data_IF_368585296526
#
_entry.id   IF_368585296526
#
_cell.length_a   1.000
_cell.length_b   1.000
_cell.length_c   1.000
_cell.angle_alpha   90.00
_cell.angle_beta   90.00
_cell.angle_gamma   90.00
#
_symmetry.space_group_name_H-M   'P 1'
#
loop_
_entity.id
_entity.type
_entity.pdbx_description
1 polymer ?
#
# COMPACT_ATOMS: atom_id res chain seq x y z
N UNK A 1 -20.02 5.11 -11.70
CA UNK A 1 -18.85 5.76 -12.70
C UNK A 1 -17.76 6.19 -11.31
N UNK A 2 -16.36 5.98 -11.86
CA UNK A 2 -15.50 6.70 -10.99
C UNK A 2 -15.41 7.84 -11.21
N UNK A 3 -15.06 8.75 -9.98
CA UNK A 3 -15.27 10.12 -9.92
C UNK A 3 -13.75 10.61 -9.72
N UNK A 4 -12.92 9.75 -9.04
CA UNK A 4 -11.27 10.62 -8.90
C UNK A 4 -10.71 9.61 -8.44
N UNK A 5 -9.43 9.13 -9.24
CA UNK A 5 -8.46 7.84 -8.57
C UNK A 5 -7.09 8.59 -8.57
N UNK A 6 -6.61 8.44 -6.90
CA UNK A 6 -5.68 9.43 -6.49
C UNK A 6 -4.40 8.34 -6.05
N UNK A 7 -3.21 8.54 -6.43
CA UNK A 7 -2.05 7.59 -6.32
C UNK A 7 -1.00 8.35 -5.25
N UNK A 8 -0.30 7.94 -4.64
CA UNK A 8 0.77 8.62 -4.41
C UNK A 8 2.15 7.60 -4.69
N UNK A 9 2.88 8.05 -4.89
CA UNK A 9 4.27 7.65 -5.52
C UNK A 9 5.05 7.34 -4.57
N UNK A 10 6.05 5.81 -4.70
CA UNK A 10 6.74 5.06 -4.07
C UNK A 10 7.38 5.73 -3.12
N UNK A 11 8.46 6.57 -3.75
CA UNK A 11 9.23 7.79 -3.24
C UNK A 11 8.54 8.25 -1.06
N UNK A 12 7.23 8.49 -1.75
CA UNK A 12 6.75 8.80 -0.39
C UNK A 12 5.87 7.72 0.91
N UNK A 13 6.50 6.59 0.36
CA UNK A 13 6.14 5.41 1.06
C UNK A 13 7.40 5.35 2.46
N UNK A 14 6.59 5.78 3.52
CA UNK A 14 7.28 5.74 5.57
C UNK A 14 6.88 4.15 6.16
N UNK A 15 7.73 4.29 6.28
CA UNK A 15 8.73 2.65 6.84
C UNK A 15 8.14 2.72 8.60
N UNK A 16 7.56 1.64 9.33
CA UNK A 16 7.30 1.80 10.89
C UNK A 16 8.31 1.01 11.35
N UNK A 17 9.16 -0.01 11.00
CA UNK A 17 10.42 -0.44 11.84
C UNK A 17 11.58 -0.38 10.90
N UNK A 18 12.13 0.81 11.03
CA UNK A 18 13.71 0.89 9.72
C UNK A 18 14.49 -0.06 10.21
N UNK A 19 14.62 -0.47 11.38
CA UNK A 19 15.56 -1.35 11.64
C UNK A 19 15.17 -2.70 11.50
N UNK A 20 14.24 -3.30 10.62
CA UNK A 20 13.58 -4.53 10.09
C UNK A 20 14.22 -4.94 8.76
N UNK A 21 14.61 -3.28 8.68
CA UNK A 21 15.44 -3.55 6.89
C UNK A 21 16.90 -3.66 6.87
N UNK A 22 17.66 -4.16 5.71
CA UNK A 22 18.88 -4.29 5.46
C UNK A 22 19.18 -2.98 4.48
N UNK A 23 17.83 -2.19 4.00
CA UNK A 23 18.29 -1.28 3.12
C UNK A 23 17.07 -0.67 2.45
N UNK A 24 17.00 0.49 2.28
CA UNK A 24 15.83 1.42 1.29
C UNK A 24 16.10 2.39 0.26
N UNK A 25 15.98 2.18 -0.66
CA UNK A 25 16.74 3.15 -1.79
C UNK A 25 15.23 3.39 -2.84
N UNK A 26 15.16 4.49 -3.19
CA UNK A 26 14.32 4.96 -4.21
C UNK A 26 15.37 5.27 -5.35
N UNK A 27 14.99 4.36 -6.39
CA UNK A 27 15.94 4.84 -7.67
C UNK A 27 14.67 4.74 -8.38
N UNK A 28 14.67 5.99 -9.52
CA UNK A 28 14.26 5.73 -10.85
C UNK A 28 12.29 6.36 -9.97
N UNK A 29 11.57 5.18 -10.31
CA UNK A 29 10.05 5.47 -9.91
C UNK A 29 9.40 4.67 -8.95
N UNK A 30 10.56 4.01 -8.20
CA UNK A 30 9.58 3.20 -7.30
C UNK A 30 10.61 3.20 -5.95
N UNK A 31 10.20 2.93 -4.94
CA UNK A 31 11.01 2.46 -3.49
C UNK A 31 11.72 1.21 -3.70
N UNK A 32 12.81 0.91 -3.39
CA UNK A 32 13.50 -0.77 -2.79
C UNK A 32 13.29 -0.71 -1.30
N UNK A 33 12.97 -2.06 -0.74
CA UNK A 33 12.96 -2.08 0.43
C UNK A 33 13.29 -4.06 0.54
N UNK A 34 14.89 -3.91 1.25
CA UNK A 34 15.17 -5.38 1.49
C UNK A 34 14.94 -5.66 2.86
N UNK A 35 14.13 -6.89 3.07
CA UNK A 35 13.80 -6.94 4.74
C UNK A 35 14.73 -7.73 4.85
N UNK A 36 15.26 -7.89 6.59
CA UNK A 36 15.63 -8.51 7.10
C UNK A 36 14.98 -10.16 7.57
N UNK A 37 16.06 -11.23 6.98
CA UNK A 37 15.44 -12.63 6.94
C UNK A 37 14.61 -12.85 8.59
N UNK A 38 13.19 -13.53 8.23
CA UNK A 38 12.46 -13.96 9.24
C UNK A 38 11.59 -12.57 9.89
N UNK A 39 11.61 -11.30 9.70
CA UNK A 39 11.14 -10.34 9.76
C UNK A 39 9.98 -9.56 9.25
N UNK A 40 9.06 -9.18 10.12
CA UNK A 40 7.71 -8.13 9.58
C UNK A 40 7.61 -6.92 9.45
N UNK A 41 7.08 -6.18 8.71
CA UNK A 41 6.94 -4.78 8.51
C UNK A 41 6.03 -3.58 8.13
N UNK A 42 5.66 -2.94 8.46
CA UNK A 42 4.99 -1.81 7.81
C UNK A 42 4.43 -0.63 6.92
N UNK A 43 4.77 -0.93 6.16
CA UNK A 43 4.70 0.76 5.11
C UNK A 43 3.50 1.39 4.93
N UNK A 44 3.60 2.76 5.16
CA UNK A 44 2.34 3.65 5.13
C UNK A 44 2.44 4.53 4.03
N UNK A 45 0.85 4.71 3.29
CA UNK A 45 1.42 5.83 2.27
C UNK A 45 0.15 6.72 3.02
N UNK A 46 -0.12 8.05 2.87
CA UNK A 46 -0.76 8.89 2.50
C UNK A 46 -1.46 9.51 1.41
N UNK A 47 -2.33 9.16 1.30
CA UNK A 47 -2.83 9.10 -0.59
C UNK A 47 -3.94 10.72 -0.49
N UNK A 48 -3.04 11.70 -1.27
CA UNK A 48 -4.32 12.41 -1.41
C UNK A 48 -5.76 12.49 -1.45
N UNK A 49 -6.59 13.14 -0.56
CA UNK A 49 -7.71 13.03 -0.41
C UNK A 49 -8.82 13.76 -0.87
N UNK A 50 -9.62 13.87 -1.92
CA UNK A 50 -10.40 14.69 -2.52
C UNK A 50 -11.39 14.73 -1.80
N UNK A 51 -12.16 15.06 -0.33
CA UNK A 51 -13.35 14.82 0.38
C UNK A 51 -14.08 15.48 -0.42
N UNK A 52 -14.35 16.18 -0.73
CA UNK A 52 -15.39 17.23 -1.12
C UNK A 52 -15.12 17.44 -3.04
N UNK A 53 -15.66 17.15 -3.88
CA UNK A 53 -15.77 17.79 -5.48
C UNK A 53 -16.77 18.02 -5.57
N UNK A 54 -17.15 19.36 -6.54
CA UNK A 54 -18.51 20.07 -6.89
C UNK A 54 -19.34 19.78 -5.87
N UNK A 55 -19.05 20.23 -4.85
CA UNK A 55 -20.16 20.55 -3.37
C UNK A 55 -20.64 18.65 -3.11
N UNK A 56 -20.38 18.11 -3.64
CA UNK A 56 -20.45 16.29 -3.50
C UNK A 56 -19.54 15.49 -2.52
N UNK A 57 -19.41 15.38 -1.83
CA UNK A 57 -18.92 14.18 -1.00
C UNK A 57 -18.41 12.85 -1.17
N UNK A 58 -17.21 12.54 -1.69
CA UNK A 58 -17.05 11.06 -2.24
C UNK A 58 -17.03 10.46 -1.10
N UNK A 59 -16.80 9.33 -1.75
CA UNK A 59 -17.10 7.61 -1.24
C UNK A 59 -16.22 7.27 -1.45
N UNK A 60 -15.31 6.11 -0.46
CA UNK A 60 -14.19 5.65 -1.39
C UNK A 60 -14.54 4.22 -1.98
N UNK A 61 -14.27 3.56 -2.79
CA UNK A 61 -14.01 2.55 -3.72
C UNK A 61 -13.74 1.22 -3.26
N UNK A 62 -12.28 2.01 -3.69
CA UNK A 62 -11.27 0.64 -3.14
C UNK A 62 -9.85 1.38 -2.82
N UNK A 63 -9.02 0.15 -2.31
CA UNK A 63 -7.27 1.26 -2.40
C UNK A 63 -6.59 0.55 -3.32
N UNK A 64 -5.40 0.97 -3.84
CA UNK A 64 -4.72 0.23 -4.55
C UNK A 64 -3.38 0.16 -4.56
N UNK A 65 -2.68 -0.67 -4.68
CA UNK A 65 -0.88 -0.96 -5.08
C UNK A 65 -0.80 -1.49 -6.03
N UNK A 66 0.52 -0.94 -6.62
CA UNK A 66 1.37 -1.33 -7.37
C UNK A 66 2.61 -1.57 -7.04
N UNK A 67 3.00 -2.78 -6.99
CA UNK A 67 4.40 -3.21 -6.82
C UNK A 67 5.46 -5.01 -7.29
N UNK A 68 5.99 -4.94 -7.07
CA UNK A 68 6.42 -6.31 -7.43
C UNK A 68 7.74 -6.67 -6.19
N UNK A 69 7.63 -8.22 -5.96
CA UNK A 69 8.52 -8.78 -5.30
C UNK A 69 9.65 -9.86 -6.12
N UNK A 70 10.76 -9.73 -5.12
CA UNK A 70 12.25 -10.49 -5.88
C UNK A 70 12.01 -11.96 -5.28
N UNK A 71 10.97 -12.39 -5.05
CA UNK A 71 10.62 -13.79 -4.98
C UNK A 71 9.64 -13.89 -3.78
N UNK A 72 8.55 -15.19 -3.49
CA UNK A 72 7.50 -15.58 -3.42
C UNK A 72 7.99 -15.18 -1.21
N UNK A 73 8.92 -14.96 -1.19
CA UNK A 73 9.26 -15.40 0.46
C UNK A 73 9.31 -13.52 1.03
N UNK A 74 9.16 -12.88 -0.04
CA UNK A 74 9.15 -11.12 0.38
C UNK A 74 7.36 -11.16 0.09
N UNK A 75 6.29 -10.91 0.73
CA UNK A 75 5.07 -11.06 0.48
C UNK A 75 4.55 -9.97 1.27
N UNK A 76 3.44 -9.32 0.36
CA UNK A 76 2.59 -8.47 1.50
C UNK A 76 1.32 -9.67 2.07
N UNK A 77 1.28 -9.34 3.69
CA UNK A 77 0.11 -10.23 3.99
C UNK A 77 -0.77 -9.30 4.29
N UNK A 78 -1.10 -8.25 4.89
CA UNK A 78 -2.42 -7.19 4.82
C UNK A 78 -2.36 -5.81 4.40
N UNK A 79 -3.47 -5.87 4.05
CA UNK A 79 -3.66 -4.32 3.36
C UNK A 79 -4.97 -3.70 4.29
N UNK A 80 -4.77 -2.81 5.25
CA UNK A 80 -5.31 -1.93 5.99
C UNK A 80 -6.04 -0.45 5.50
N UNK A 81 -6.97 -0.01 5.82
CA UNK A 81 -7.34 1.45 4.73
C UNK A 81 -7.87 2.39 6.06
N UNK A 82 -7.33 3.52 6.09
CA UNK A 82 -7.77 4.29 7.14
C UNK A 82 -8.78 6.07 6.45
N UNK A 83 -9.59 6.42 7.27
CA UNK A 83 -10.13 7.31 7.06
C UNK A 83 -9.48 8.51 8.80
N UNK A 84 -8.60 9.12 8.17
CA UNK A 84 -8.20 9.73 9.78
C UNK A 84 -7.78 8.97 10.73
N UNK A 85 -8.31 8.81 11.52
CA UNK A 85 -7.88 7.30 12.66
C UNK A 85 -8.67 6.22 13.09
N UNK A 86 -10.32 6.12 11.73
CA UNK A 86 -10.68 5.17 11.56
C UNK A 86 -10.27 4.04 10.42
N UNK A 87 -10.31 2.87 11.04
CA UNK A 87 -10.02 2.07 10.03
C UNK A 87 -11.14 1.06 9.09
N UNK A 88 -11.44 1.77 8.12
CA UNK A 88 -12.50 1.45 7.61
C UNK A 88 -12.44 0.18 6.36
N UNK A 89 -11.04 -0.25 5.99
CA UNK A 89 -11.16 -1.53 5.66
C UNK A 89 -9.59 -2.39 6.15
N UNK A 90 -10.24 -3.71 5.81
CA UNK A 90 -9.02 -4.77 6.24
C UNK A 90 -9.02 -5.92 5.28
N UNK A 91 -7.41 -6.14 4.51
CA UNK A 91 -7.48 -7.05 3.78
C UNK A 91 -6.47 -8.32 4.27
N UNK A 92 -6.70 -9.17 5.02
CA UNK A 92 -5.58 -10.01 6.14
C UNK A 92 -5.68 -11.20 5.45
N UNK A 93 -4.28 -12.01 5.89
CA UNK A 93 -3.59 -13.17 5.71
C UNK A 93 -3.69 -13.69 3.93
N UNK A 94 -3.23 -12.38 3.29
CA UNK A 94 -2.51 -12.31 2.12
C UNK A 94 -1.29 -13.24 2.16
N UNK A 95 -1.07 -13.37 0.82
CA UNK A 95 0.39 -14.10 -0.13
C UNK A 95 0.97 -13.15 -1.07
N UNK A 96 0.88 -12.22 -1.63
CA UNK A 96 1.05 -11.97 -2.62
C UNK A 96 2.29 -11.35 -3.14
N UNK A 97 2.87 -11.96 -3.68
CA UNK A 97 4.49 -11.75 -4.01
C UNK A 97 4.30 -11.53 -5.65
N UNK A 98 3.68 -10.63 -5.89
CA UNK A 98 4.21 -10.93 -8.36
C UNK A 98 5.33 -10.66 -8.41
N UNK A 99 5.67 -11.37 -9.45
CA UNK A 99 7.10 -11.54 -9.80
C UNK A 99 7.22 -9.85 -10.89
N UNK A 100 6.35 -9.58 -11.54
CA UNK A 100 5.83 -8.41 -12.33
C UNK A 100 5.15 -7.08 -11.39
N UNK A 101 5.40 -5.96 -12.22
CA UNK A 101 4.92 -5.04 -11.89
C UNK A 101 3.62 -5.44 -12.18
N UNK A 102 2.84 -5.46 -11.24
CA UNK A 102 1.21 -5.21 -10.79
C UNK A 102 0.51 -4.44 -10.00
N UNK A 103 -0.63 -4.31 -10.18
CA UNK A 103 -1.62 -3.84 -9.53
C UNK A 103 -2.60 -4.16 -9.04
N UNK A 104 -2.76 -4.12 -7.70
CA UNK A 104 -3.71 -5.37 -6.91
C UNK A 104 -4.77 -3.56 -6.34
N UNK A 105 -6.03 -4.66 -6.82
CA UNK A 105 -7.14 -3.63 -6.11
C UNK A 105 -7.74 -4.16 -4.78
N UNK A 106 -8.28 -3.24 -3.75
CA UNK A 106 -8.53 -3.79 -2.63
C UNK A 106 -10.25 -3.43 -2.16
N UNK A 107 -11.16 -4.13 -2.62
CA UNK A 107 -12.23 -2.98 -2.27
C UNK A 107 -12.50 -2.40 -0.49
N UNK A 108 -13.19 -1.64 -0.49
CA UNK A 108 -13.52 -0.96 0.55
C UNK A 108 -15.03 -1.18 1.09
N UNK A 109 -15.50 -2.13 1.52
CA UNK A 109 -16.68 -2.74 1.90
C UNK A 109 -17.89 -1.75 2.40
N UNK A 110 -19.25 -1.35 2.03
CA UNK A 110 -20.12 -0.50 2.23
C UNK A 110 -19.43 1.00 1.43
N UNK A 111 -18.43 1.27 1.01
CA UNK A 111 -18.43 2.09 -0.03
C UNK A 111 -18.61 3.74 1.18
N UNK A 112 -17.91 3.76 2.20
CA UNK A 112 -18.31 4.51 3.15
C UNK A 112 -17.78 6.28 2.23
N UNK A 113 -18.56 6.95 3.29
CA UNK A 113 -18.10 8.73 2.65
C UNK A 113 -16.77 9.07 3.50
N UNK A 114 -16.14 9.52 2.72
CA UNK A 114 -14.64 10.04 3.26
C UNK A 114 -14.54 11.47 3.62
N UNK A 115 -14.18 11.47 5.25
CA UNK A 115 -14.51 12.20 6.05
C UNK A 115 -13.33 13.06 6.02
N UNK A 116 -11.45 12.72 5.99
CA UNK A 116 -10.53 12.90 6.54
C UNK A 116 -10.22 13.27 5.44
N UNK A 117 -9.13 12.07 5.58
CA UNK A 117 -7.73 11.72 5.11
C UNK A 117 -7.17 10.46 4.71
N UNK A 118 -7.47 9.95 3.38
CA UNK A 118 -6.85 8.20 3.42
C UNK A 118 -5.66 8.15 3.57
N UNK A 119 -5.64 6.92 4.48
CA UNK A 119 -3.82 6.19 4.81
C UNK A 119 -3.84 4.70 4.50
N UNK A 120 -3.54 4.19 3.61
CA UNK A 120 -3.10 2.81 3.45
C UNK A 120 -1.76 2.02 4.15
N UNK A 121 -2.05 1.23 5.09
CA UNK A 121 -1.13 0.73 5.51
C UNK A 121 -0.90 -0.68 4.90
N UNK A 122 0.17 -0.52 4.33
CA UNK A 122 0.55 -2.06 3.81
C UNK A 122 1.47 -3.58 4.78
N UNK A 123 1.01 -4.17 5.42
CA UNK A 123 1.64 -5.47 6.01
C UNK A 123 2.83 -6.35 5.10
N UNK A 124 3.89 -6.27 5.27
CA UNK A 124 4.86 -7.22 4.72
C UNK A 124 5.76 -8.28 5.73
N UNK A 125 6.13 -9.66 4.81
CA UNK A 125 7.08 -10.22 5.85
C UNK A 125 8.12 -10.76 4.60
N UNK A 126 9.04 -10.84 5.32
CA UNK A 126 10.30 -11.56 4.96
C UNK A 126 10.79 -12.36 5.43
N UNK A 127 10.62 -13.99 4.33
CA UNK A 127 10.87 -15.59 5.01
C UNK A 127 12.47 -15.45 4.18
N UNK A 128 12.73 -15.13 3.15
CA UNK A 128 13.88 -15.66 1.82
C UNK A 128 15.32 -15.57 3.16
N UNK A 129 16.02 -16.11 2.40
CA UNK A 129 17.71 -16.63 3.01
C UNK A 129 18.31 -15.80 2.55
N UNK A 130 18.35 -14.79 1.58
CA UNK A 130 19.07 -13.90 1.11
C UNK A 130 18.54 -12.56 0.94
N UNK A 131 19.27 -11.26 0.60
CA UNK A 131 18.83 -10.04 0.05
C UNK A 131 17.41 -9.98 -1.40
N UNK A 132 18.04 -10.77 -2.26
CA UNK A 132 17.08 -10.73 -3.62
C UNK A 132 16.33 -11.52 -3.30
N UNK A 133 15.89 -12.72 -2.69
CA UNK A 133 14.80 -13.03 -2.30
C UNK A 133 13.83 -12.03 -1.14
N UNK A 134 14.48 -11.57 -0.07
CA UNK A 134 13.75 -10.73 0.71
C UNK A 134 13.32 -8.93 0.06
N UNK A 135 13.78 -8.88 -1.22
CA UNK A 135 13.58 -7.40 -2.19
C UNK A 135 11.81 -7.15 -2.30
N UNK A 136 11.72 -6.22 -1.78
CA UNK A 136 10.08 -5.10 -2.36
C UNK A 136 10.19 -4.37 -3.29
N UNK A 137 9.65 -4.11 -3.95
CA UNK A 137 9.62 -2.88 -4.31
C UNK A 137 8.23 -2.52 -4.82
N UNK A 138 7.49 -1.09 -4.01
CA UNK A 138 6.31 -0.29 -4.44
C UNK A 138 7.11 1.01 -5.41
N UNK A 139 5.85 1.29 -6.28
CA UNK A 139 5.84 2.45 -7.41
C UNK A 139 4.75 3.35 -7.09
N UNK A 140 3.82 2.83 -6.44
CA UNK A 140 2.53 3.31 -6.01
C UNK A 140 1.66 2.68 -5.05
N UNK A 141 0.88 3.73 -4.07
CA UNK A 141 -0.31 3.48 -3.86
C UNK A 141 -1.60 4.33 -4.06
N UNK A 142 -2.69 4.30 -4.09
CA UNK A 142 -3.91 5.21 -4.23
C UNK A 142 -4.88 4.15 -3.93
N UNK A 143 -6.54 5.25 -4.49
CA UNK A 143 -7.78 4.92 -4.13
C UNK A 143 -8.05 5.46 -5.74
N UNK A 144 -9.68 4.31 -5.65
CA UNK A 144 -10.60 5.15 -6.05
C UNK A 144 -11.66 5.46 -5.57
N UNK A 145 -12.30 6.72 -6.28
CA UNK A 145 -13.02 7.58 -5.25
C UNK A 145 -14.71 7.41 -6.24
N UNK A 146 -15.79 7.33 -5.49
CA UNK A 146 -17.32 7.59 -6.12
C UNK A 146 -17.79 8.74 -5.70
N UNK A 147 -18.77 9.38 -6.59
CA UNK A 147 -19.38 10.28 -6.58
C UNK A 147 -20.54 9.60 -4.90
#
# INVERSE_FOLDING_TARGET
MLEQAMWTHGHSMTVEYPSRLVSEWRPGFYIRVVGNPGSTNWFHFAVPTPVIVNNNRLRIDSALVRFRSGSTAADITNIHVYDGETKIASHDGLNLSPSGWEMHRFDVPGHPDVRWGIGISIGVRFSGANNAANTMEIAAAGCDFLP
#
